data_IF_864465835493
#
_entry.id   IF_864465835493
#
_cell.length_a   1.000
_cell.length_b   1.000
_cell.length_c   1.000
_cell.angle_alpha   90.00
_cell.angle_beta   90.00
_cell.angle_gamma   90.00
#
_symmetry.space_group_name_H-M   'P 1'
#
loop_
_entity.id
_entity.type
_entity.pdbx_description
1 polymer ?
#
# COMPACT_ATOMS: atom_id res chain seq x y z
N UNK A 1 -20.18 -31.31 29.27
CA UNK A 1 -20.66 -31.06 30.53
C UNK A 1 -19.54 -30.29 31.32
N UNK A 2 -19.34 -29.28 31.46
CA UNK A 2 -20.19 -28.61 32.87
C UNK A 2 -18.58 -28.36 33.81
N UNK A 3 -18.49 -27.88 34.42
CA UNK A 3 -18.41 -26.11 34.90
C UNK A 3 -17.57 -25.44 35.74
N UNK A 4 -17.36 -24.18 35.38
CA UNK A 4 -16.86 -23.57 36.77
C UNK A 4 -15.48 -23.49 37.74
N UNK A 5 -15.22 -22.23 37.83
CA UNK A 5 -15.83 -20.64 38.35
C UNK A 5 -14.93 -19.33 37.41
N UNK A 6 -15.93 -18.22 36.87
CA UNK A 6 -15.06 -16.70 36.98
C UNK A 6 -14.93 -16.68 38.22
N UNK A 7 -13.95 -16.46 38.93
CA UNK A 7 -13.81 -15.58 40.15
C UNK A 7 -14.41 -14.25 39.85
N UNK A 8 -14.97 -13.62 40.24
CA UNK A 8 -14.79 -11.71 40.39
C UNK A 8 -14.35 -11.36 41.86
N UNK A 9 -12.77 -10.65 41.39
CA UNK A 9 -12.11 -9.78 42.83
C UNK A 9 -12.36 -8.16 41.97
N UNK A 10 -13.13 -7.64 42.75
CA UNK A 10 -13.62 -6.32 43.12
C UNK A 10 -12.08 -5.81 43.12
N UNK A 11 -12.08 -3.74 42.66
CA UNK A 11 -11.76 -2.97 43.49
C UNK A 11 -10.54 -2.51 43.82
N UNK A 12 -9.79 -1.69 43.31
CA UNK A 12 -8.35 -0.82 43.88
C UNK A 12 -7.49 -1.10 43.91
N UNK A 13 -6.47 -0.50 43.74
CA UNK A 13 -6.14 1.36 43.75
C UNK A 13 -4.39 1.01 42.52
N UNK A 14 -4.48 2.52 42.81
CA UNK A 14 -2.92 3.36 41.61
C UNK A 14 -1.90 3.38 42.27
N UNK A 15 -0.78 1.90 41.99
CA UNK A 15 0.02 2.08 42.09
C UNK A 15 1.12 2.53 41.28
N UNK A 16 1.07 4.37 41.66
CA UNK A 16 2.62 4.57 40.72
C UNK A 16 3.41 3.58 41.33
N UNK A 17 4.20 3.01 40.11
CA UNK A 17 5.48 2.41 40.69
C UNK A 17 6.26 2.76 39.16
N UNK A 18 7.61 3.32 40.02
CA UNK A 18 8.85 3.52 39.59
C UNK A 18 8.79 3.72 37.94
N UNK A 19 8.88 3.83 37.14
CA UNK A 19 10.19 3.71 36.77
C UNK A 19 11.65 3.24 36.61
N UNK A 20 11.45 1.46 36.53
CA UNK A 20 12.69 1.00 36.70
C UNK A 20 13.43 1.45 35.60
N UNK A 21 14.78 1.94 35.33
CA UNK A 21 15.73 2.10 34.82
C UNK A 21 16.42 0.68 34.56
N UNK A 22 16.10 -0.05 33.81
CA UNK A 22 16.67 -1.33 33.26
C UNK A 22 17.62 -1.27 31.77
N UNK A 23 19.01 -1.47 31.73
CA UNK A 23 19.85 -1.55 30.60
C UNK A 23 18.64 -2.13 29.44
N UNK A 24 18.04 -1.54 28.53
CA UNK A 24 17.57 -2.22 27.33
C UNK A 24 18.52 -3.07 27.01
N UNK A 25 18.33 -4.41 27.09
CA UNK A 25 19.17 -5.83 26.82
C UNK A 25 18.39 -5.75 25.23
N UNK A 26 18.94 -5.11 23.82
CA UNK A 26 18.32 -5.09 22.40
C UNK A 26 18.40 -6.99 22.13
N UNK A 27 17.38 -7.19 21.82
CA UNK A 27 17.01 -8.72 21.31
C UNK A 27 17.91 -8.85 20.34
N UNK A 28 18.60 -10.07 20.33
CA UNK A 28 19.40 -10.34 19.04
C UNK A 28 19.28 -10.02 17.42
N UNK A 29 17.88 -10.17 17.35
CA UNK A 29 17.42 -9.61 16.18
C UNK A 29 17.69 -8.44 15.50
N UNK A 30 17.96 -7.17 16.88
CA UNK A 30 18.40 -5.76 15.94
C UNK A 30 19.86 -5.69 14.91
N UNK A 31 19.28 -5.85 13.37
CA UNK A 31 20.07 -6.03 13.22
C UNK A 31 20.92 -4.44 12.65
N UNK A 32 21.86 -3.74 12.78
CA UNK A 32 22.40 -2.88 12.66
C UNK A 32 22.27 -2.14 11.24
N UNK A 33 21.73 -0.91 11.27
CA UNK A 33 21.25 -0.68 9.97
C UNK A 33 22.51 0.11 9.20
N UNK A 34 23.50 -0.24 8.43
CA UNK A 34 24.37 -0.02 7.48
C UNK A 34 23.92 0.84 6.64
N UNK A 35 23.96 2.09 6.58
CA UNK A 35 24.04 3.28 5.83
C UNK A 35 24.62 2.79 4.79
N UNK A 36 24.47 2.66 3.26
CA UNK A 36 24.82 2.29 2.53
C UNK A 36 24.83 3.89 1.71
N UNK A 37 25.94 4.67 1.35
CA UNK A 37 26.33 5.57 0.61
C UNK A 37 25.57 5.54 -0.98
N UNK A 38 24.91 6.51 -1.39
CA UNK A 38 24.77 7.32 -2.79
C UNK A 38 25.54 6.43 -3.75
N UNK A 39 24.66 5.39 -5.10
CA UNK A 39 24.79 5.49 -6.22
C UNK A 39 23.44 6.15 -7.40
N UNK A 40 24.30 7.07 -7.69
CA UNK A 40 23.56 8.03 -8.95
C UNK A 40 22.72 7.32 -9.82
N UNK A 41 21.68 7.56 -10.59
CA UNK A 41 20.97 7.32 -11.01
C UNK A 41 21.11 7.67 -12.22
N UNK A 42 21.88 7.13 -13.78
CA UNK A 42 21.68 7.48 -14.67
C UNK A 42 20.51 7.43 -15.98
N UNK A 43 20.92 8.81 -16.08
CA UNK A 43 19.58 9.32 -17.31
C UNK A 43 19.05 8.70 -18.21
N UNK A 44 18.33 7.39 -18.40
CA UNK A 44 18.60 7.12 -19.82
C UNK A 44 17.25 8.09 -20.69
N UNK A 45 17.81 8.93 -21.71
CA UNK A 45 16.64 9.42 -22.23
C UNK A 45 16.50 8.82 -23.47
N UNK A 46 15.07 8.44 -23.61
CA UNK A 46 14.50 7.60 -24.35
C UNK A 46 13.42 8.69 -24.93
N UNK A 47 14.01 9.03 -26.13
CA UNK A 47 13.59 9.93 -27.57
C UNK A 47 12.39 8.72 -28.13
N UNK A 48 11.33 8.90 -27.15
CA UNK A 48 9.98 8.02 -28.29
C UNK A 48 9.49 9.37 -29.67
N UNK A 49 9.76 9.30 -30.60
CA UNK A 49 9.00 9.47 -31.78
C UNK A 49 7.76 9.64 -31.72
N UNK A 50 6.62 10.23 -31.41
CA UNK A 50 5.29 10.42 -31.68
C UNK A 50 5.04 10.37 -33.11
N UNK A 51 4.55 9.22 -33.70
CA UNK A 51 4.04 9.20 -35.24
C UNK A 51 2.60 9.69 -34.72
N UNK A 52 1.87 10.91 -36.22
CA UNK A 52 1.09 11.55 -35.70
C UNK A 52 -0.41 10.36 -36.13
N UNK A 53 -1.56 9.99 -35.37
CA UNK A 53 -2.34 9.81 -36.24
C UNK A 53 -3.13 10.98 -36.72
N UNK A 54 -3.60 11.21 -37.78
CA UNK A 54 -4.93 11.90 -38.33
C UNK A 54 -5.95 11.98 -37.22
N UNK A 55 -6.34 12.54 -36.29
CA UNK A 55 -7.61 12.69 -35.74
C UNK A 55 -8.49 12.54 -36.10
N UNK A 56 -9.43 11.95 -36.90
CA UNK A 56 -10.81 12.09 -37.39
C UNK A 56 -11.41 11.87 -36.42
N UNK A 57 -11.44 13.25 -35.50
CA UNK A 57 -12.49 13.34 -34.74
C UNK A 57 -13.86 13.19 -34.56
N UNK A 58 -14.48 12.36 -34.08
CA UNK A 58 -16.02 11.63 -33.63
C UNK A 58 -16.54 12.70 -32.89
N UNK A 59 -17.00 13.56 -33.45
CA UNK A 59 -18.14 14.72 -32.54
C UNK A 59 -18.85 13.99 -31.28
N UNK A 60 -18.25 14.21 -30.16
CA UNK A 60 -18.79 13.65 -28.81
C UNK A 60 -19.71 15.05 -28.53
N UNK A 61 -20.20 16.24 -28.90
CA UNK A 61 -20.77 17.25 -28.35
C UNK A 61 -21.96 17.41 -28.15
N UNK A 62 -22.75 16.44 -27.77
CA UNK A 62 -24.29 16.19 -27.56
C UNK A 62 -24.84 15.29 -26.35
N UNK A 63 -23.82 14.90 -25.53
CA UNK A 63 -24.47 14.74 -24.20
C UNK A 63 -23.78 15.04 -22.90
N UNK A 64 -23.01 15.96 -23.01
CA UNK A 64 -22.92 17.05 -22.19
C UNK A 64 -23.52 18.15 -22.04
N UNK A 65 -24.32 18.46 -21.05
CA UNK A 65 -25.00 19.66 -20.70
C UNK A 65 -23.68 20.53 -20.33
N UNK A 66 -23.86 21.78 -21.54
CA UNK A 66 -22.97 23.19 -21.40
C UNK A 66 -22.72 23.58 -20.41
N UNK A 67 -21.40 23.00 -19.89
CA UNK A 67 -20.20 23.09 -19.18
C UNK A 67 -19.41 24.83 -19.72
N UNK A 68 -19.85 25.97 -19.68
CA UNK A 68 -19.36 26.56 -20.01
C UNK A 68 -18.12 27.16 -19.12
N UNK A 69 -17.35 27.01 -20.01
CA UNK A 69 -15.67 27.05 -19.42
C UNK A 69 -15.44 28.13 -18.80
N UNK A 70 -16.18 29.35 -18.90
CA UNK A 70 -15.97 30.22 -18.00
C UNK A 70 -16.66 30.39 -16.46
N UNK A 71 -17.60 29.47 -16.79
CA UNK A 71 -17.72 29.06 -15.21
C UNK A 71 -17.17 28.00 -14.16
N UNK A 72 -16.57 27.32 -15.07
CA UNK A 72 -15.25 26.52 -14.29
C UNK A 72 -14.10 26.96 -14.00
N UNK A 73 -13.44 28.30 -14.53
CA UNK A 73 -12.31 29.12 -14.82
C UNK A 73 -12.13 29.96 -13.31
N UNK A 74 -13.68 29.97 -12.87
CA UNK A 74 -14.31 31.08 -11.57
C UNK A 74 -14.42 30.24 -10.50
N UNK A 75 -14.52 28.84 -10.58
CA UNK A 75 -14.60 27.55 -9.62
C UNK A 75 -13.33 27.15 -9.31
N UNK A 76 -12.33 27.32 -9.81
CA UNK A 76 -11.08 26.40 -9.88
C UNK A 76 -10.43 27.16 -8.48
N UNK A 77 -10.39 28.73 -8.38
CA UNK A 77 -10.14 29.17 -7.12
C UNK A 77 -10.14 28.86 -5.44
N UNK A 78 -11.60 28.14 -5.41
CA UNK A 78 -12.36 28.37 -4.13
C UNK A 78 -12.07 26.30 -3.95
N UNK A 79 -11.95 25.66 -5.51
CA UNK A 79 -11.76 24.15 -5.34
C UNK A 79 -10.29 23.86 -5.06
N UNK A 80 -9.16 24.53 -5.35
CA UNK A 80 -7.98 24.68 -5.31
C UNK A 80 -7.74 25.04 -3.38
N UNK A 81 -7.75 25.55 -3.07
CA UNK A 81 -7.65 26.09 -2.22
C UNK A 81 -8.51 25.16 -0.82
N UNK A 82 -9.63 24.54 -1.39
CA UNK A 82 -10.16 23.54 -0.63
C UNK A 82 -9.55 22.00 -0.10
N UNK A 83 -9.40 21.79 -1.61
CA UNK A 83 -8.54 20.84 -1.91
C UNK A 83 -6.85 19.87 -1.59
N UNK A 84 -6.11 21.26 -0.93
CA UNK A 84 -4.91 21.43 -0.07
C UNK A 84 -5.29 21.23 1.23
N UNK A 85 -3.94 20.00 1.68
CA UNK A 85 -4.45 20.04 2.90
C UNK A 85 -3.51 20.77 3.80
N UNK A 86 -3.98 21.84 4.62
CA UNK A 86 -3.92 22.71 5.71
C UNK A 86 -2.93 22.65 6.38
N UNK A 87 -2.47 22.04 6.78
CA UNK A 87 -0.96 21.50 7.47
C UNK A 87 -0.83 19.67 7.32
N UNK A 88 0.49 19.47 7.36
CA UNK A 88 1.35 18.36 7.38
C UNK A 88 0.48 17.51 8.16
N UNK A 89 0.23 16.09 8.62
CA UNK A 89 -0.04 15.47 9.26
C UNK A 89 0.90 14.58 10.47
N UNK A 90 1.13 14.48 11.57
CA UNK A 90 1.85 14.05 12.74
C UNK A 90 2.24 12.22 12.53
N UNK A 91 3.08 11.93 12.95
CA UNK A 91 3.73 10.73 12.52
C UNK A 91 2.56 9.26 12.73
N UNK A 92 2.03 9.91 14.33
CA UNK A 92 1.15 9.05 14.86
C UNK A 92 -0.16 8.82 13.93
N UNK A 93 -0.63 9.81 13.21
CA UNK A 93 -1.72 9.90 12.68
C UNK A 93 -1.63 9.69 11.21
N UNK A 94 -0.64 9.23 10.83
CA UNK A 94 -0.10 8.35 9.24
C UNK A 94 0.03 7.13 9.94
N UNK A 95 0.24 6.92 11.08
CA UNK A 95 0.47 5.07 10.76
C UNK A 95 -0.41 4.52 11.42
N UNK A 96 -1.51 5.29 12.15
CA UNK A 96 -2.82 4.80 12.40
C UNK A 96 -3.80 4.51 11.34
N UNK A 97 -3.41 5.52 10.01
CA UNK A 97 -4.35 5.55 8.84
C UNK A 97 -3.37 3.79 7.94
N UNK A 98 -1.62 3.99 7.89
CA UNK A 98 -1.53 3.01 7.53
C UNK A 98 -1.87 1.54 8.25
N UNK A 99 -1.71 1.49 9.44
CA UNK A 99 -2.27 0.47 10.11
C UNK A 99 -3.04 -0.85 9.69
N UNK A 100 -4.36 -0.13 9.24
CA UNK A 100 -5.63 -0.84 8.64
C UNK A 100 -4.99 -0.89 7.25
N UNK A 101 -3.42 -1.04 6.30
CA UNK A 101 -3.63 -1.48 5.00
C UNK A 101 -2.47 -2.71 4.99
N UNK A 102 -2.85 -3.77 6.23
CA UNK A 102 -1.60 -4.81 5.76
C UNK A 102 -1.95 -5.81 4.68
N UNK A 103 -1.09 -6.61 4.54
CA UNK A 103 -1.05 -7.80 3.67
C UNK A 103 -1.69 -8.64 3.91
N UNK A 104 -2.74 -9.27 3.41
CA UNK A 104 -3.57 -10.42 3.86
C UNK A 104 -2.98 -11.58 3.70
N UNK A 105 -3.17 -12.82 3.91
CA UNK A 105 -2.25 -14.03 4.02
C UNK A 105 -3.27 -14.73 3.00
N UNK A 106 -2.51 -15.00 2.08
CA UNK A 106 -3.44 -15.85 0.85
C UNK A 106 -3.37 -17.35 1.03
N UNK A 107 -4.59 -17.83 1.09
CA UNK A 107 -4.88 -19.35 1.42
C UNK A 107 -5.28 -19.93 0.12
N UNK A 108 -5.23 -19.16 -0.96
CA UNK A 108 -5.23 -19.82 -2.31
C UNK A 108 -3.91 -20.45 -2.94
N UNK A 109 -3.27 -21.28 -1.83
CA UNK A 109 -2.06 -21.65 -2.54
C UNK A 109 -2.05 -23.43 -2.65
N UNK A 110 -1.79 -23.92 -3.81
CA UNK A 110 -1.83 -25.42 -3.58
C UNK A 110 0.01 -26.18 -4.41
N UNK A 111 -0.13 -27.21 -4.67
CA UNK A 111 0.87 -27.78 -4.96
C UNK A 111 0.93 -28.26 -6.79
N UNK A 112 1.52 -27.90 -7.25
CA UNK A 112 1.05 -28.34 -9.10
C UNK A 112 1.71 -30.02 -9.42
N UNK A 113 0.38 -30.49 -9.21
CA UNK A 113 0.60 -31.83 -10.06
C UNK A 113 2.02 -32.29 -10.91
N UNK A 114 2.43 -32.19 -11.84
CA UNK A 114 3.45 -32.19 -12.91
C UNK A 114 4.67 -31.74 -12.28
N UNK A 115 5.18 -30.86 -11.58
CA UNK A 115 6.45 -30.12 -10.55
C UNK A 115 6.69 -30.41 -9.14
N UNK A 116 5.60 -30.33 -8.62
CA UNK A 116 5.41 -30.57 -7.21
C UNK A 116 5.80 -28.56 -7.06
N UNK A 117 5.75 -27.86 -7.96
CA UNK A 117 6.10 -26.44 -6.89
C UNK A 117 4.58 -25.55 -6.62
N UNK A 118 4.71 -25.09 -5.80
CA UNK A 118 3.74 -23.86 -5.13
C UNK A 118 3.30 -23.44 -6.08
N UNK A 119 2.22 -23.17 -6.73
CA UNK A 119 1.02 -22.59 -7.55
C UNK A 119 -0.04 -21.10 -6.61
N UNK A 120 -0.48 -20.67 -7.34
CA UNK A 120 -2.03 -20.26 -6.75
C UNK A 120 -3.26 -21.37 -7.25
N UNK A 121 -4.49 -20.93 -6.51
CA UNK A 121 -5.50 -22.25 -7.17
C UNK A 121 -6.26 -21.45 -8.63
N UNK A 122 -6.40 -21.87 -9.21
CA UNK A 122 -7.08 -21.99 -10.24
C UNK A 122 -5.98 -20.81 -11.54
N UNK A 123 -4.42 -20.76 -11.07
CA UNK A 123 -3.40 -20.65 -11.90
C UNK A 123 -2.62 -21.51 -12.53
N UNK A 124 -2.40 -21.31 -13.82
CA UNK A 124 -0.89 -21.89 -14.41
C UNK A 124 0.40 -22.16 -13.64
N UNK A 125 0.96 -23.07 -13.06
CA UNK A 125 2.09 -23.18 -13.18
C UNK A 125 3.25 -22.30 -13.62
N UNK A 126 4.04 -21.67 -13.32
CA UNK A 126 4.46 -20.36 -13.94
C UNK A 126 5.80 -21.61 -14.19
N UNK A 127 6.72 -22.48 -13.40
CA UNK A 127 7.62 -23.30 -13.64
C UNK A 127 7.11 -23.85 -15.01
N UNK A 128 6.21 -24.84 -14.97
CA UNK A 128 6.00 -25.71 -16.06
C UNK A 128 5.65 -25.11 -17.07
N UNK A 129 5.18 -23.56 -16.87
CA UNK A 129 4.77 -22.80 -18.29
C UNK A 129 6.03 -22.35 -18.77
N UNK A 130 6.87 -22.08 -18.41
CA UNK A 130 8.09 -21.46 -18.84
C UNK A 130 9.49 -22.64 -19.67
N UNK A 131 8.95 -23.59 -18.99
CA UNK A 131 9.66 -25.21 -19.84
C UNK A 131 8.64 -25.73 -20.94
N UNK A 132 7.99 -25.54 -20.90
CA UNK A 132 6.58 -25.82 -21.86
C UNK A 132 6.98 -24.51 -23.09
N UNK A 133 7.00 -23.08 -23.18
CA UNK A 133 6.81 -22.31 -23.81
C UNK A 133 8.49 -22.18 -24.39
N UNK A 134 9.69 -22.43 -23.75
CA UNK A 134 10.43 -22.69 -24.32
C UNK A 134 10.89 -23.55 -24.96
N UNK A 135 10.08 -24.58 -25.19
CA UNK A 135 10.48 -25.82 -26.19
C UNK A 135 9.91 -25.12 -27.28
#
# INVERSE_FOLDING_TARGET
MAAIPIASRSIATPVFSLRSFLPIARPSWSTPCEASSSSVPSRVSSSLTLANPPLSMPSWTSLFPSFSLGSLLELIPPIVWASVPKKKTSHGKKSARSANKGLKNRTNISQCPACGSVKLTHHVCPTCYSQISRK
#
